data_IF_123170977241
#
_entry.id   IF_123170977241
#
_cell.length_a   1.000
_cell.length_b   1.000
_cell.length_c   1.000
_cell.angle_alpha   90.00
_cell.angle_beta   90.00
_cell.angle_gamma   90.00
#
_symmetry.space_group_name_H-M   'P 1'
#
loop_
_entity.id
_entity.type
_entity.pdbx_description
1 polymer ?
#
# COMPACT_ATOMS: atom_id res chain seq x y z
N UNK A 1 -61.15 34.39 7.74
CA UNK A 1 -61.36 33.00 8.13
C UNK A 1 -60.62 32.14 7.37
N UNK A 2 -58.96 31.52 7.63
CA UNK A 2 -57.93 31.02 7.14
C UNK A 2 -58.16 29.64 7.55
N UNK A 3 -58.25 28.64 6.99
CA UNK A 3 -58.01 27.37 7.55
C UNK A 3 -56.73 26.73 7.13
N UNK A 4 -55.67 26.97 8.60
CA UNK A 4 -54.68 26.07 8.71
C UNK A 4 -54.75 24.79 8.53
N UNK A 5 -54.21 24.05 7.67
CA UNK A 5 -54.62 22.53 7.14
C UNK A 5 -52.80 22.41 7.83
N UNK A 6 -52.81 21.57 9.07
CA UNK A 6 -52.01 21.11 9.99
C UNK A 6 -51.49 19.77 8.82
N UNK A 7 -50.07 20.21 8.11
CA UNK A 7 -49.47 18.86 7.76
C UNK A 7 -48.78 18.02 8.55
N UNK A 8 -48.97 16.51 9.39
CA UNK A 8 -48.26 15.76 9.91
C UNK A 8 -47.42 15.54 8.93
N UNK A 9 -46.13 15.76 9.24
CA UNK A 9 -45.02 15.21 8.20
C UNK A 9 -44.06 13.81 9.51
N UNK A 10 -45.00 12.65 9.31
CA UNK A 10 -44.43 11.79 9.76
C UNK A 10 -42.95 11.68 9.64
N UNK A 11 -42.30 11.72 10.57
CA UNK A 11 -40.67 11.70 10.51
C UNK A 11 -40.18 10.37 10.08
N UNK A 12 -39.12 10.20 9.50
CA UNK A 12 -38.56 8.89 8.80
C UNK A 12 -37.90 9.11 9.52
N UNK A 13 -37.34 8.33 10.85
CA UNK A 13 -35.85 8.01 11.11
C UNK A 13 -35.05 7.44 10.16
N UNK A 14 -33.85 8.51 9.47
CA UNK A 14 -32.93 7.88 8.90
C UNK A 14 -31.85 7.50 9.80
N UNK A 15 -31.76 6.41 9.50
CA UNK A 15 -30.54 5.64 10.17
C UNK A 15 -29.18 5.86 9.37
N UNK A 16 -28.83 6.55 10.56
CA UNK A 16 -27.13 7.04 9.75
C UNK A 16 -26.47 5.61 10.17
N UNK A 17 -26.27 4.76 9.48
CA UNK A 17 -25.01 4.29 8.95
C UNK A 17 -23.70 4.96 9.56
N UNK A 18 -23.20 4.59 10.47
CA UNK A 18 -22.14 5.18 10.43
C UNK A 18 -21.17 4.15 9.98
N UNK A 19 -20.31 5.25 9.13
CA UNK A 19 -19.35 4.02 7.78
C UNK A 19 -18.29 3.60 9.24
N UNK A 20 -18.16 2.26 9.06
CA UNK A 20 -16.62 1.52 9.76
C UNK A 20 -15.59 2.11 9.01
N UNK A 21 -14.65 2.42 9.78
CA UNK A 21 -13.51 2.81 9.21
C UNK A 21 -12.86 1.46 8.64
N UNK A 22 -12.79 1.44 7.75
CA UNK A 22 -12.10 0.47 6.69
C UNK A 22 -10.71 0.63 7.24
N UNK A 23 -9.88 -0.25 7.94
CA UNK A 23 -8.95 -0.74 8.49
C UNK A 23 -8.15 -1.53 7.10
N UNK A 24 -7.77 -0.78 6.82
CA UNK A 24 -6.62 -1.67 5.25
C UNK A 24 -5.86 -2.67 5.57
N UNK A 25 -6.79 -3.98 6.10
CA UNK A 25 -6.47 -4.90 6.03
C UNK A 25 -5.29 -5.47 4.41
N UNK A 26 -3.81 -5.72 4.66
CA UNK A 26 -2.59 -5.54 4.19
C UNK A 26 -3.82 -7.26 3.21
N UNK A 27 -4.05 -7.02 1.53
CA UNK A 27 -4.61 -8.29 1.15
C UNK A 27 -3.18 -8.18 0.35
N UNK A 28 -2.83 -9.69 0.71
CA UNK A 28 -2.07 -10.57 -0.22
C UNK A 28 -2.10 -10.58 -1.42
N UNK A 29 -1.69 -9.54 -2.39
CA UNK A 29 -1.33 -9.60 -3.86
C UNK A 29 -0.99 -10.61 -4.16
N UNK A 30 -1.07 -11.80 -5.21
CA UNK A 30 -0.31 -12.70 -6.02
C UNK A 30 -0.57 -11.95 -7.53
N UNK A 31 1.15 -11.16 -8.04
CA UNK A 31 0.37 -10.35 -9.45
C UNK A 31 -0.84 -11.14 -10.52
N UNK A 32 -1.47 -9.64 -10.95
CA UNK A 32 -0.35 -9.08 -11.67
C UNK A 32 -0.47 -7.56 -11.35
N UNK A 33 0.99 -6.73 -11.65
CA UNK A 33 1.01 -5.30 -11.17
C UNK A 33 0.22 -4.53 -12.06
N UNK A 34 -0.39 -4.06 -10.96
CA UNK A 34 -0.96 -2.82 -11.96
C UNK A 34 -0.29 -1.87 -12.62
N UNK A 35 -0.18 -1.07 -13.70
CA UNK A 35 0.63 -0.30 -14.45
C UNK A 35 1.06 0.73 -13.67
N UNK A 36 0.19 1.25 -12.99
CA UNK A 36 0.48 2.46 -12.01
C UNK A 36 1.38 2.13 -10.36
N UNK A 37 1.48 0.99 -10.46
CA UNK A 37 2.37 0.63 -9.27
C UNK A 37 3.54 0.27 -9.04
N UNK A 38 4.60 1.21 -8.56
CA UNK A 38 6.49 1.05 -8.51
C UNK A 38 7.01 -0.56 -8.15
N UNK A 39 7.42 -1.46 -9.21
CA UNK A 39 7.56 -2.73 -8.80
C UNK A 39 9.47 -2.66 -7.51
N UNK A 40 8.96 -3.54 -6.97
CA UNK A 40 9.94 -3.55 -5.53
C UNK A 40 11.25 -3.19 -5.85
N UNK A 41 12.06 -2.68 -5.32
CA UNK A 41 13.09 -2.61 -5.81
C UNK A 41 14.80 -3.72 -5.17
N UNK A 42 14.17 -4.21 -4.32
CA UNK A 42 15.09 -5.42 -3.66
C UNK A 42 15.07 -6.27 -3.92
N UNK A 43 16.38 -7.21 -3.56
CA UNK A 43 15.96 -8.63 -3.45
C UNK A 43 15.63 -9.23 -2.05
N UNK A 44 15.89 -8.42 -1.05
CA UNK A 44 15.71 -8.81 0.31
C UNK A 44 14.46 -8.25 1.24
N UNK A 45 13.91 -8.63 1.86
CA UNK A 45 12.80 -7.76 3.01
C UNK A 45 13.54 -6.40 3.40
N UNK A 46 12.60 -5.52 3.27
CA UNK A 46 12.11 -3.98 3.56
C UNK A 46 12.25 -3.60 4.81
N UNK A 47 12.24 -4.78 5.93
CA UNK A 47 12.31 -4.25 7.22
C UNK A 47 13.94 -5.18 7.98
N UNK A 48 13.52 -6.83 7.43
CA UNK A 48 14.75 -7.48 8.30
C UNK A 48 16.05 -7.90 7.46
N UNK A 49 15.74 -7.19 6.09
CA UNK A 49 17.15 -7.04 5.47
C UNK A 49 17.46 -8.91 4.87
N UNK A 50 16.67 -9.83 4.97
CA UNK A 50 16.87 -10.84 4.88
C UNK A 50 16.03 -11.22 3.26
N UNK A 51 16.78 -11.99 2.82
CA UNK A 51 16.87 -12.86 1.38
C UNK A 51 15.00 -13.04 0.85
N UNK A 52 14.40 -12.45 0.15
CA UNK A 52 13.19 -13.20 0.18
C UNK A 52 13.13 -14.85 -0.39
N UNK A 53 12.54 -14.65 -0.01
CA UNK A 53 12.31 -16.45 -0.39
C UNK A 53 13.28 -17.33 0.58
N UNK A 54 13.97 -16.85 1.37
CA UNK A 54 14.61 -17.66 2.00
C UNK A 54 14.16 -18.57 3.47
N UNK A 55 12.84 -17.44 3.96
CA UNK A 55 11.78 -17.82 5.00
C UNK A 55 9.93 -18.74 4.36
N UNK A 56 10.23 -18.84 2.78
CA UNK A 56 8.92 -19.46 2.26
C UNK A 56 8.71 -18.44 1.08
N UNK A 57 7.68 -18.55 0.93
CA UNK A 57 6.65 -17.43 -0.29
C UNK A 57 6.85 -16.40 0.34
N UNK A 58 7.67 -15.06 -0.15
CA UNK A 58 7.24 -13.73 0.46
C UNK A 58 5.83 -13.10 0.86
N UNK A 59 5.47 -12.41 1.38
CA UNK A 59 4.58 -11.51 1.42
C UNK A 59 4.66 -10.36 1.11
N UNK A 60 3.79 -9.70 0.09
CA UNK A 60 3.82 -8.98 -1.28
C UNK A 60 2.60 -8.08 -0.93
N UNK A 61 2.50 -6.49 -0.81
CA UNK A 61 1.47 -6.16 -0.68
C UNK A 61 1.74 -4.58 -1.51
N UNK A 62 0.86 -3.85 -1.42
CA UNK A 62 0.89 -2.08 -2.18
C UNK A 62 0.46 -1.36 -1.22
N UNK A 63 1.29 -0.53 -1.26
CA UNK A 63 1.26 0.43 -0.36
C UNK A 63 1.22 1.94 -0.86
N UNK A 64 0.79 3.01 -0.82
CA UNK A 64 0.81 4.02 -1.79
C UNK A 64 1.46 4.20 -3.32
N UNK A 65 0.97 3.34 -3.94
CA UNK A 65 1.51 2.90 -5.61
C UNK A 65 3.01 2.18 -5.45
N UNK A 66 3.49 1.68 -4.34
CA UNK A 66 4.76 0.72 -3.94
C UNK A 66 3.97 -0.36 -3.70
N UNK A 67 5.03 -1.51 -4.52
CA UNK A 67 5.16 -3.00 -4.46
C UNK A 67 5.90 -3.09 -3.22
N UNK A 68 5.74 -3.52 -1.58
CA UNK A 68 6.35 -3.76 -0.94
C UNK A 68 6.21 -5.26 -0.15
N UNK A 69 7.62 -5.87 -0.43
CA UNK A 69 7.55 -7.40 0.00
C UNK A 69 8.63 -7.11 1.31
N UNK A 70 7.63 -8.08 2.45
CA UNK A 70 8.38 -8.68 3.21
C UNK A 70 8.85 -10.54 3.29
N UNK A 71 9.85 -11.19 4.00
CA UNK A 71 10.25 -12.48 4.49
C UNK A 71 9.35 -12.98 4.98
N UNK A 72 8.39 -12.40 5.76
CA UNK A 72 6.72 -12.97 6.74
C UNK A 72 6.42 -11.95 6.96
N UNK A 73 5.04 -12.27 7.42
CA UNK A 73 3.97 -11.83 7.88
C UNK A 73 4.43 -10.76 9.12
N UNK A 74 5.27 -11.22 10.25
CA UNK A 74 5.47 -10.53 11.33
C UNK A 74 6.44 -9.35 11.14
N UNK A 75 6.61 -8.94 10.11
CA UNK A 75 7.30 -7.75 9.24
C UNK A 75 6.47 -6.50 9.26
N UNK A 76 5.15 -6.75 8.85
CA UNK A 76 3.90 -6.24 8.44
C UNK A 76 3.73 -5.22 9.64
N UNK A 77 4.19 -5.50 11.12
CA UNK A 77 3.47 -4.65 12.28
C UNK A 77 5.13 -3.67 12.02
N UNK A 78 6.23 -4.13 12.24
CA UNK A 78 7.28 -3.38 12.19
C UNK A 78 7.06 -2.10 11.02
N UNK A 79 7.02 -2.44 9.71
CA UNK A 79 6.67 -1.79 8.83
C UNK A 79 5.59 -0.41 8.98
N UNK A 80 4.59 -1.11 9.97
CA UNK A 80 3.26 0.09 9.99
C UNK A 80 3.71 0.72 11.01
N UNK A 81 4.36 -0.13 12.03
CA UNK A 81 4.53 1.24 13.05
C UNK A 81 5.95 2.19 12.81
N UNK A 82 7.07 2.20 11.65
CA UNK A 82 7.90 2.94 11.27
C UNK A 82 7.84 2.82 9.63
N UNK A 83 6.69 3.40 9.29
CA UNK A 83 6.22 3.42 7.54
C UNK A 83 7.25 4.51 6.53
N UNK A 84 7.29 5.75 7.59
CA UNK A 84 7.76 6.71 6.64
C UNK A 84 9.59 6.06 6.78
N UNK A 85 10.32 5.28 7.50
CA UNK A 85 11.60 5.24 7.13
C UNK A 85 11.78 4.14 5.97
N UNK A 86 10.92 3.01 6.08
CA UNK A 86 10.89 1.90 5.42
C UNK A 86 9.98 2.81 3.58
N UNK A 87 9.75 3.53 3.88
CA UNK A 87 9.13 4.22 2.45
C UNK A 87 10.57 5.11 1.80
N UNK A 88 11.35 5.66 2.67
CA UNK A 88 12.75 6.07 2.23
C UNK A 88 13.50 5.16 1.70
N UNK A 89 13.69 4.16 2.78
CA UNK A 89 14.38 3.00 2.02
C UNK A 89 14.39 2.59 0.72
N UNK A 90 12.75 2.71 0.46
CA UNK A 90 12.31 2.02 -0.94
C UNK A 90 12.87 2.76 -2.25
N UNK A 91 12.41 4.33 -2.06
CA UNK A 91 12.70 5.72 -2.92
C UNK A 91 14.20 5.10 -3.24
N UNK A 92 14.95 5.55 -2.00
CA UNK A 92 16.46 5.12 -1.98
C UNK A 92 17.11 4.26 -2.99
N UNK A 93 15.94 3.19 -2.99
CA UNK A 93 16.54 1.92 -4.03
C UNK A 93 16.25 1.85 -5.17
N UNK A 94 14.91 2.89 -5.51
CA UNK A 94 14.50 2.93 -6.89
C UNK A 94 15.62 4.02 -7.47
N UNK A 95 15.70 4.55 -6.96
CA UNK A 95 17.09 6.18 -7.12
C UNK A 95 17.88 4.85 -7.69
N UNK A 96 18.80 4.50 -7.06
CA UNK A 96 20.12 3.71 -7.36
C UNK A 96 19.85 2.61 -8.27
N UNK A 97 18.55 2.01 -8.81
CA UNK A 97 18.41 1.01 -9.79
C UNK A 97 18.62 1.64 -10.94
N UNK A 98 17.93 2.95 -11.00
CA UNK A 98 17.56 3.59 -12.47
C UNK A 98 18.74 4.85 -12.26
N UNK A 99 19.22 5.11 -11.55
CA UNK A 99 20.74 5.33 -12.02
C UNK A 99 21.89 4.02 -12.80
N UNK A 100 21.46 2.82 -11.93
CA UNK A 100 22.19 1.83 -12.40
C UNK A 100 22.31 1.41 -13.90
N UNK A 101 20.52 1.49 -14.63
CA UNK A 101 20.17 1.23 -15.38
C UNK A 101 20.82 2.04 -16.41
N UNK A 102 20.44 3.27 -16.48
CA UNK A 102 21.05 4.88 -16.98
C UNK A 102 22.55 4.18 -17.52
N UNK A 103 23.54 3.94 -16.13
CA UNK A 103 24.72 3.92 -17.02
C UNK A 103 25.07 2.29 -17.87
N UNK A 104 24.28 1.64 -18.36
CA UNK A 104 24.35 0.75 -18.90
C UNK A 104 23.91 0.87 -20.73
N UNK A 105 23.26 2.19 -20.79
CA UNK A 105 22.24 2.83 -22.28
C UNK A 105 23.91 4.29 -22.67
N UNK A 106 24.84 4.30 -22.18
CA UNK A 106 26.02 5.16 -22.65
C UNK A 106 26.59 3.65 -23.82
N UNK A 107 26.19 4.09 -25.18
CA UNK A 107 26.26 3.53 -26.06
C UNK A 107 27.99 4.15 -26.40
N UNK A 108 29.36 3.16 -26.10
CA UNK A 108 30.45 3.26 -25.77
C UNK A 108 30.71 3.44 -27.67
N UNK A 109 31.06 5.04 -27.81
CA UNK A 109 31.32 5.47 -29.11
C UNK A 109 33.16 4.84 -29.61
#
# INVERSE_FOLDING_TARGET
MKKWTTILISGVAGIILTGCTESKKATAVSDPVDPDVIAYPLDTCIVADKKLGSMGKPYVFVHEKRQIKFCCIGCDDEFNSNTEKYIKKFDLAVEKNKAASNKINTPTK
#
